data_IF_944456360832
#
_entry.id   IF_944456360832
#
_cell.length_a   1.000
_cell.length_b   1.000
_cell.length_c   1.000
_cell.angle_alpha   90.00
_cell.angle_beta   90.00
_cell.angle_gamma   90.00
#
_symmetry.space_group_name_H-M   'P 1'
#
loop_
_entity.id
_entity.type
_entity.pdbx_description
1 polymer ?
#
# COMPACT_ATOMS: atom_id res chain seq x y z
N UNK A 1 -38.36 -37.10 5.50
CA UNK A 1 -37.48 -36.22 5.71
C UNK A 1 -37.92 -35.29 6.74
N UNK A 2 -36.98 -34.71 7.80
CA UNK A 2 -37.47 -34.29 9.45
C UNK A 2 -37.46 -32.57 8.72
N UNK A 3 -38.75 -32.51 8.72
CA UNK A 3 -38.57 -30.81 8.54
C UNK A 3 -37.52 -29.51 9.21
N UNK A 4 -36.69 -30.21 10.37
CA UNK A 4 -35.86 -29.76 10.61
C UNK A 4 -34.60 -29.46 9.71
N UNK A 5 -34.46 -30.35 9.19
CA UNK A 5 -33.81 -30.11 8.18
C UNK A 5 -33.15 -29.19 6.65
N UNK A 6 -35.21 -28.87 6.49
CA UNK A 6 -34.64 -27.70 5.61
C UNK A 6 -34.92 -26.70 6.38
N UNK A 7 -35.40 -26.68 7.59
CA UNK A 7 -34.91 -25.16 8.71
C UNK A 7 -33.57 -24.95 8.41
N UNK A 8 -32.90 -26.00 8.68
CA UNK A 8 -31.47 -25.09 9.06
C UNK A 8 -30.52 -25.38 7.47
N UNK A 9 -31.03 -26.12 6.50
CA UNK A 9 -30.48 -25.76 5.10
C UNK A 9 -30.67 -24.11 4.43
N UNK A 10 -32.21 -23.78 5.08
CA UNK A 10 -32.42 -22.29 4.73
C UNK A 10 -31.60 -21.54 5.70
N UNK A 11 -31.40 -21.76 6.88
CA UNK A 11 -30.88 -20.78 7.73
C UNK A 11 -29.18 -20.32 7.11
N UNK A 12 -28.88 -21.21 6.90
CA UNK A 12 -27.85 -21.40 6.65
C UNK A 12 -27.47 -20.75 5.07
N UNK A 13 -28.37 -21.29 4.02
CA UNK A 13 -27.91 -20.43 2.63
C UNK A 13 -28.50 -18.80 3.44
N UNK A 14 -29.78 -17.92 3.88
CA UNK A 14 -29.79 -17.45 4.50
C UNK A 14 -28.55 -16.38 5.08
N UNK A 15 -27.75 -17.08 6.10
CA UNK A 15 -26.15 -16.75 6.64
C UNK A 15 -25.51 -16.33 5.51
N UNK A 16 -25.26 -17.21 4.63
CA UNK A 16 -24.12 -17.29 3.37
C UNK A 16 -24.05 -16.15 2.75
N UNK A 17 -25.77 -16.27 2.37
CA UNK A 17 -25.95 -14.97 1.91
C UNK A 17 -25.76 -13.32 2.18
N UNK A 18 -26.00 -13.12 3.52
CA UNK A 18 -25.91 -12.16 4.33
C UNK A 18 -24.56 -12.21 4.36
N UNK A 19 -23.39 -12.91 4.83
CA UNK A 19 -22.45 -12.86 5.08
C UNK A 19 -21.52 -12.52 3.63
N UNK A 20 -21.74 -12.97 2.57
CA UNK A 20 -20.99 -12.88 1.04
C UNK A 20 -21.33 -11.34 0.69
N UNK A 21 -22.93 -10.84 0.94
CA UNK A 21 -23.18 -9.60 1.11
C UNK A 21 -22.49 -8.70 1.60
N UNK A 22 -22.03 -8.74 2.87
CA UNK A 22 -21.64 -7.76 3.74
C UNK A 22 -19.81 -8.08 3.39
N UNK A 23 -19.86 -9.47 2.98
CA UNK A 23 -18.54 -9.62 2.74
C UNK A 23 -18.39 -8.49 0.76
N UNK A 24 -18.91 -8.36 -0.01
CA UNK A 24 -18.89 -7.75 -1.29
C UNK A 24 -19.11 -6.16 -1.24
N UNK A 25 -20.02 -5.53 0.46
CA UNK A 25 -19.61 -4.47 0.81
C UNK A 25 -18.81 -4.02 1.13
N UNK A 26 -18.32 -4.57 2.14
CA UNK A 26 -17.12 -4.70 2.67
C UNK A 26 -15.26 -4.42 1.65
N UNK A 27 -15.65 -4.87 0.38
CA UNK A 27 -14.55 -5.24 -0.20
C UNK A 27 -14.58 -4.44 -1.80
N UNK A 28 -15.60 -3.15 -1.26
CA UNK A 28 -15.31 -2.09 -2.51
C UNK A 28 -14.33 -1.70 -2.37
N UNK A 29 -14.06 -1.77 -3.15
CA UNK A 29 -12.39 -1.20 -3.50
C UNK A 29 -12.88 1.15 -4.11
N UNK A 30 -12.58 1.69 -3.62
CA UNK A 30 -12.52 2.99 -3.94
C UNK A 30 -13.65 3.76 -5.27
N UNK A 31 -12.87 2.40 -6.71
CA UNK A 31 -13.63 2.71 -7.59
C UNK A 31 -14.81 2.09 -7.39
N UNK A 32 -15.53 1.49 -6.83
CA UNK A 32 -16.97 0.97 -6.60
C UNK A 32 -17.75 1.63 -6.06
N UNK A 33 -17.06 2.31 -4.86
CA UNK A 33 -17.81 3.43 -4.13
C UNK A 33 -18.11 4.68 -4.78
N UNK A 34 -16.92 4.99 -5.46
CA UNK A 34 -16.97 6.46 -6.50
C UNK A 34 -18.28 6.00 -7.80
N UNK A 35 -18.10 4.72 -8.00
CA UNK A 35 -19.60 4.56 -9.31
C UNK A 35 -20.39 4.58 -8.48
N UNK A 36 -20.93 4.03 -7.46
CA UNK A 36 -22.07 4.30 -6.16
C UNK A 36 -22.79 5.35 -6.45
N UNK A 37 -21.47 6.05 -6.01
CA UNK A 37 -21.94 7.83 -5.43
C UNK A 37 -22.23 8.70 -6.70
N UNK A 38 -21.11 8.43 -7.83
CA UNK A 38 -21.54 9.06 -8.99
C UNK A 38 -22.39 9.72 -9.46
N UNK A 39 -23.11 10.45 -10.40
CA UNK A 39 -24.43 11.14 -11.37
C UNK A 39 -24.27 9.83 -12.19
N UNK A 40 -24.17 8.84 -12.31
CA UNK A 40 -24.75 7.74 -13.14
C UNK A 40 -25.28 6.66 -12.29
N UNK A 41 -25.17 6.96 -11.31
CA UNK A 41 -25.53 5.35 -10.39
C UNK A 41 -26.87 5.60 -10.10
N UNK A 42 -27.28 4.74 -10.36
CA UNK A 42 -28.98 4.40 -10.64
C UNK A 42 -29.96 4.77 -9.14
N UNK A 43 -28.89 4.73 -8.23
CA UNK A 43 -29.72 4.74 -6.81
C UNK A 43 -29.40 6.42 -6.76
N UNK A 44 -30.22 7.08 -6.52
CA UNK A 44 -30.72 8.77 -5.98
C UNK A 44 -30.35 8.86 -4.58
N UNK A 45 -30.45 8.19 -4.03
CA UNK A 45 -30.12 8.33 -2.46
C UNK A 45 -29.01 8.67 -1.83
N UNK A 46 -28.34 7.84 -2.72
CA UNK A 46 -26.64 8.14 -2.16
C UNK A 46 -25.69 8.46 -3.17
N UNK A 47 -26.32 9.26 -3.91
CA UNK A 47 -25.46 10.25 -5.06
C UNK A 47 -24.99 11.50 -4.26
N UNK A 48 -23.76 12.00 -4.77
CA UNK A 48 -23.38 13.37 -4.48
C UNK A 48 -24.26 14.52 -4.49
N UNK A 49 -24.58 15.58 -3.89
CA UNK A 49 -25.72 16.48 -4.17
C UNK A 49 -25.52 17.52 -5.58
N UNK A 50 -26.49 16.88 -6.21
CA UNK A 50 -27.05 18.28 -7.04
C UNK A 50 -26.98 19.29 -7.11
N UNK A 51 -25.61 20.06 -6.54
CA UNK A 51 -25.06 21.34 -6.35
C UNK A 51 -24.00 21.62 -6.80
N UNK A 52 -23.57 23.00 -7.35
CA UNK A 52 -21.98 23.25 -7.44
C UNK A 52 -20.54 22.19 -6.43
N UNK A 53 -21.30 22.29 -5.26
CA UNK A 53 -20.08 21.66 -4.42
C UNK A 53 -20.39 20.14 -4.29
N UNK A 54 -21.43 19.36 -4.72
CA UNK A 54 -21.29 17.69 -4.86
C UNK A 54 -20.75 17.74 -6.18
N UNK A 55 -20.74 18.11 -7.20
CA UNK A 55 -20.42 18.13 -8.61
C UNK A 55 -18.77 18.15 -8.25
N UNK A 56 -18.17 19.19 -7.25
CA UNK A 56 -16.70 19.20 -7.02
C UNK A 56 -16.37 17.90 -6.04
N UNK A 57 -17.23 17.74 -5.19
CA UNK A 57 -16.91 16.59 -4.37
C UNK A 57 -16.97 15.41 -5.23
N UNK A 58 -17.86 15.31 -6.26
CA UNK A 58 -17.63 14.27 -7.17
C UNK A 58 -16.28 13.84 -7.70
N UNK A 59 -15.39 15.40 -8.61
CA UNK A 59 -14.65 15.21 -9.36
C UNK A 59 -13.50 15.11 -7.88
N UNK A 60 -13.55 15.67 -7.02
CA UNK A 60 -12.47 15.29 -5.96
C UNK A 60 -12.18 13.91 -6.10
N UNK A 61 -12.99 13.43 -5.59
CA UNK A 61 -13.24 11.77 -5.13
C UNK A 61 -12.64 10.89 -6.45
N UNK A 62 -12.98 11.11 -7.82
CA UNK A 62 -12.53 10.49 -8.94
C UNK A 62 -11.15 11.10 -9.14
N UNK A 63 -10.69 12.42 -8.81
CA UNK A 63 -9.00 12.69 -9.22
C UNK A 63 -8.15 12.27 -7.79
N UNK A 64 -8.31 11.80 -6.42
CA UNK A 64 -8.22 11.02 -5.49
C UNK A 64 -7.84 9.78 -5.89
N UNK A 65 -8.55 8.83 -6.44
CA UNK A 65 -8.44 7.72 -6.95
C UNK A 65 -7.32 7.64 -8.03
N UNK A 66 -7.55 8.04 -8.71
CA UNK A 66 -6.78 8.35 -9.86
C UNK A 66 -5.07 9.17 -9.53
N UNK A 67 -5.04 9.53 -9.01
CA UNK A 67 -3.54 9.99 -7.77
C UNK A 67 -3.34 8.25 -7.20
N UNK A 68 -4.49 7.83 -7.19
CA UNK A 68 -3.81 6.79 -5.81
C UNK A 68 -2.37 5.87 -6.46
N UNK A 69 -1.37 5.51 -5.47
CA UNK A 69 0.18 5.25 -5.81
C UNK A 69 -0.52 3.70 -5.62
N UNK A 70 0.62 3.00 -6.61
CA UNK A 70 0.55 1.49 -6.47
C UNK A 70 1.79 1.03 -6.21
N UNK A 71 1.32 0.01 -4.91
CA UNK A 71 2.75 0.00 -4.03
C UNK A 71 2.83 -1.67 -4.34
N UNK A 72 3.50 -2.38 -4.41
CA UNK A 72 4.61 -3.77 -4.85
C UNK A 72 5.87 -3.87 -3.77
N UNK A 73 5.55 -5.04 -2.49
CA UNK A 73 6.42 -4.99 -1.58
C UNK A 73 6.59 -7.26 -2.03
N UNK A 74 7.69 -6.96 -1.95
CA UNK A 74 8.48 -8.18 -1.54
C UNK A 74 9.66 -8.79 -0.08
N UNK A 75 9.07 -9.71 0.70
CA UNK A 75 9.78 -9.88 1.58
C UNK A 75 11.42 -10.46 1.25
N UNK A 76 12.93 -10.24 1.42
CA UNK A 76 13.94 -11.05 1.35
C UNK A 76 14.48 -11.89 2.71
N UNK A 77 14.78 -12.50 2.20
CA UNK A 77 15.66 -14.04 3.14
C UNK A 77 17.07 -13.84 2.80
N UNK A 78 17.55 -14.46 4.19
CA UNK A 78 19.16 -14.78 3.92
C UNK A 78 18.69 -16.37 4.60
N UNK A 79 19.89 -17.38 4.62
CA UNK A 79 19.63 -18.71 5.38
C UNK A 79 20.19 -18.97 5.81
N UNK A 80 20.20 -19.23 6.70
CA UNK A 80 21.16 -19.69 8.02
C UNK A 80 20.96 -21.46 8.59
N UNK A 81 22.13 -21.57 9.00
CA UNK A 81 22.43 -22.88 9.39
C UNK A 81 22.07 -23.37 10.72
N UNK A 82 20.84 -23.70 10.89
CA UNK A 82 20.38 -24.31 12.17
C UNK A 82 20.72 -25.72 12.94
N UNK A 83 21.33 -25.62 14.36
CA UNK A 83 21.71 -26.61 14.60
C UNK A 83 20.74 -27.84 15.03
N UNK A 84 20.54 -29.15 14.86
CA UNK A 84 19.19 -29.88 15.01
C UNK A 84 20.05 -30.61 16.15
N UNK A 85 21.40 -30.52 16.67
CA UNK A 85 21.73 -31.73 17.41
C UNK A 85 22.31 -32.70 17.00
N UNK A 86 23.40 -33.76 17.26
CA UNK A 86 24.14 -34.69 16.47
C UNK A 86 25.03 -34.57 15.42
N UNK A 87 25.30 -32.94 15.06
CA UNK A 87 26.15 -32.57 13.69
C UNK A 87 25.10 -32.95 12.53
N UNK A 88 23.77 -32.57 12.86
CA UNK A 88 23.07 -31.72 11.73
C UNK A 88 22.56 -30.67 11.61
N UNK A 89 22.89 -30.15 10.59
CA UNK A 89 22.48 -28.84 9.89
C UNK A 89 21.00 -28.39 9.09
N UNK A 90 20.04 -27.64 9.36
CA UNK A 90 19.65 -27.29 8.14
C UNK A 90 19.18 -26.01 8.29
N UNK A 91 19.04 -25.96 6.69
CA UNK A 91 18.90 -24.47 6.29
C UNK A 91 17.64 -23.61 6.60
N UNK A 92 17.47 -22.44 6.80
CA UNK A 92 16.20 -21.95 7.12
C UNK A 92 16.02 -20.27 6.31
N UNK A 93 15.33 -20.17 5.88
CA UNK A 93 15.32 -18.98 4.93
C UNK A 93 14.53 -18.03 6.70
N UNK A 94 14.98 -16.77 6.76
CA UNK A 94 15.21 -15.90 7.53
C UNK A 94 14.90 -14.57 7.08
N UNK A 95 13.78 -13.77 7.08
CA UNK A 95 13.46 -12.72 6.71
C UNK A 95 14.53 -11.64 7.18
N UNK A 96 14.94 -10.75 6.56
CA UNK A 96 15.82 -9.96 6.65
C UNK A 96 15.94 -8.32 6.16
N UNK A 97 14.42 -8.53 5.34
CA UNK A 97 14.21 -6.80 4.76
C UNK A 97 13.05 -7.64 3.96
N UNK A 98 12.18 -6.10 3.20
CA UNK A 98 11.97 -6.16 2.04
C UNK A 98 12.52 -4.81 1.00
N UNK A 99 12.00 -5.56 -0.12
CA UNK A 99 12.04 -4.55 -1.39
C UNK A 99 10.61 -4.06 -1.24
N UNK A 100 10.55 -2.50 -1.71
CA UNK A 100 9.49 -1.86 -2.03
C UNK A 100 9.33 -0.96 -3.27
N UNK A 101 8.48 -1.36 -4.35
CA UNK A 101 8.57 -0.12 -5.35
C UNK A 101 7.15 0.70 -4.93
N UNK A 102 7.32 1.49 -5.33
CA UNK A 102 5.88 2.71 -4.84
C UNK A 102 5.98 3.35 -6.51
N UNK A 103 4.79 2.95 -7.56
CA UNK A 103 4.58 3.63 -8.48
C UNK A 103 3.78 4.85 -8.12
N UNK A 104 4.73 6.01 -8.19
CA UNK A 104 3.75 6.99 -8.81
C UNK A 104 2.77 7.86 -9.47
N UNK A 105 1.86 8.36 -9.76
CA UNK A 105 1.08 9.02 -10.73
C UNK A 105 2.29 9.83 -11.56
N UNK A 106 2.44 9.97 -12.72
CA UNK A 106 3.41 11.36 -13.51
C UNK A 106 2.54 12.77 -13.17
N UNK A 107 1.27 13.10 -12.60
CA UNK A 107 0.85 14.30 -12.26
C UNK A 107 1.82 14.69 -10.98
N UNK A 108 2.61 13.72 -9.94
CA UNK A 108 3.39 14.43 -8.82
C UNK A 108 4.99 14.77 -9.50
N UNK A 109 5.19 14.76 -10.56
CA UNK A 109 6.45 15.22 -11.10
C UNK A 109 6.29 16.77 -10.91
N UNK A 110 7.76 17.32 -10.33
CA UNK A 110 8.07 19.02 -10.09
C UNK A 110 8.03 18.95 -8.41
N UNK A 111 6.65 18.17 -7.92
CA UNK A 111 6.21 18.13 -6.33
C UNK A 111 6.74 17.18 -5.25
N UNK A 112 6.65 17.78 -4.46
CA UNK A 112 7.23 16.86 -2.85
C UNK A 112 6.32 15.99 -2.24
N UNK A 113 6.98 14.82 -2.55
CA UNK A 113 6.06 13.45 -1.59
C UNK A 113 6.09 13.17 -0.25
N UNK A 114 5.28 13.77 0.48
CA UNK A 114 5.91 12.80 2.02
C UNK A 114 5.31 11.69 2.64
N UNK A 115 6.26 10.96 2.98
CA UNK A 115 5.99 9.17 3.27
C UNK A 115 6.06 8.89 5.03
N UNK A 116 5.38 8.34 5.52
CA UNK A 116 5.90 7.65 6.87
C UNK A 116 5.81 6.08 6.56
N UNK A 117 6.85 5.07 7.05
CA UNK A 117 6.86 3.81 6.79
C UNK A 117 6.94 3.47 8.27
N UNK A 118 5.93 1.69 8.74
CA UNK A 118 6.47 1.45 9.30
C UNK A 118 6.49 0.16 9.34
N UNK A 119 7.03 -0.79 10.36
CA UNK A 119 7.12 -2.29 9.95
C UNK A 119 6.18 -2.59 11.49
N UNK A 120 5.14 -3.53 11.43
CA UNK A 120 4.20 -4.38 12.12
C UNK A 120 3.87 -5.28 12.18
N UNK A 121 3.69 -5.90 13.03
CA UNK A 121 3.35 -7.59 13.75
C UNK A 121 2.52 -8.00 14.43
N UNK A 122 1.74 -8.68 13.84
CA UNK A 122 0.79 -9.44 14.27
C UNK A 122 1.22 -10.71 15.49
N UNK A 123 0.42 -10.37 16.85
CA UNK A 123 1.15 -11.09 17.81
C UNK A 123 0.05 -12.31 17.83
N UNK A 124 0.55 -13.30 17.87
CA UNK A 124 -0.13 -14.68 18.03
C UNK A 124 -0.83 -14.87 16.87
N UNK A 125 -1.19 -14.16 15.71
CA UNK A 125 -1.92 -13.81 14.75
C UNK A 125 -3.74 -13.75 14.43
N UNK A 126 -3.71 -13.40 16.02
CA UNK A 126 -5.27 -13.28 16.37
C UNK A 126 -5.38 -11.67 17.24
N UNK A 127 -4.27 -10.95 17.82
CA UNK A 127 -4.24 -9.89 18.65
C UNK A 127 -4.23 -8.73 17.31
N UNK A 128 -4.52 -7.35 17.72
CA UNK A 128 -4.36 -6.23 17.28
C UNK A 128 -2.79 -6.20 16.33
N UNK A 129 -2.78 -5.23 15.51
CA UNK A 129 -1.48 -5.30 14.65
C UNK A 129 -0.62 -4.80 15.72
N UNK A 130 0.65 -4.34 16.06
CA UNK A 130 1.56 -3.63 16.94
C UNK A 130 2.78 -3.25 15.97
N UNK A 131 3.26 -2.00 15.80
CA UNK A 131 4.46 -1.41 15.43
C UNK A 131 5.23 -1.99 16.41
N UNK A 132 6.13 -1.99 15.26
CA UNK A 132 7.88 -2.64 15.40
C UNK A 132 9.10 -0.90 15.38
N UNK A 133 9.21 -0.68 16.42
CA UNK A 133 10.26 0.53 16.05
C UNK A 133 11.62 0.47 15.78
N UNK A 134 11.31 0.50 14.45
CA UNK A 134 12.55 0.37 13.55
C UNK A 134 12.98 1.38 12.58
N UNK A 135 14.13 2.05 12.67
CA UNK A 135 14.40 2.99 12.09
C UNK A 135 14.27 2.57 10.42
N UNK A 136 13.08 2.51 9.69
CA UNK A 136 13.34 2.35 8.54
C UNK A 136 12.86 3.83 7.84
N UNK A 137 12.96 4.68 8.12
CA UNK A 137 13.21 5.87 7.87
C UNK A 137 14.29 6.29 6.39
N UNK A 138 15.61 6.29 7.10
CA UNK A 138 16.64 5.99 6.72
C UNK A 138 17.20 5.43 5.51
N UNK A 139 16.54 4.08 5.52
CA UNK A 139 16.90 3.05 4.91
C UNK A 139 15.87 3.25 3.36
N UNK A 140 14.82 3.65 3.39
CA UNK A 140 13.79 4.15 2.54
C UNK A 140 13.93 4.95 1.75
N UNK A 141 15.00 6.09 2.12
CA UNK A 141 15.26 6.96 1.08
C UNK A 141 16.90 6.95 0.71
N UNK A 142 17.67 6.32 1.31
CA UNK A 142 19.17 6.22 1.09
C UNK A 142 19.51 4.88 0.39
N UNK A 143 18.52 4.10 0.29
CA UNK A 143 18.58 3.15 -0.66
C UNK A 143 17.55 3.18 -1.76
N UNK A 144 17.10 3.92 -2.04
CA UNK A 144 15.69 4.25 -3.39
C UNK A 144 16.50 4.83 -4.37
N UNK A 145 15.88 4.42 -5.20
CA UNK A 145 16.12 4.50 -6.95
C UNK A 145 15.11 4.72 -7.86
N UNK A 146 15.12 5.10 -8.66
CA UNK A 146 13.93 5.38 -9.67
C UNK A 146 14.53 4.40 -10.41
N UNK A 147 13.04 4.04 -10.98
CA UNK A 147 13.13 2.81 -12.18
C UNK A 147 12.03 3.22 -13.03
N UNK A 148 12.27 2.32 -14.79
CA UNK A 148 11.10 2.67 -15.07
C UNK A 148 9.83 1.69 -15.14
N UNK A 149 8.89 2.23 -15.51
CA UNK A 149 7.41 1.79 -15.39
C UNK A 149 7.21 0.70 -15.80
N UNK A 150 7.85 -0.38 -16.71
CA UNK A 150 7.86 -1.43 -17.08
C UNK A 150 8.25 -2.31 -16.06
N UNK A 151 9.55 -2.10 -14.82
CA UNK A 151 9.89 -2.66 -14.03
C UNK A 151 9.23 -3.49 -12.79
N UNK A 152 8.09 -2.74 -12.79
CA UNK A 152 7.20 -2.44 -11.88
C UNK A 152 6.83 -4.07 -11.97
N UNK A 153 6.59 -4.82 -10.16
CA UNK A 153 6.33 -6.10 -9.68
C UNK A 153 7.82 -6.82 -9.95
N UNK A 154 8.71 -6.71 -10.10
CA UNK A 154 10.09 -7.46 -10.93
C UNK A 154 10.73 -6.68 -9.70
N UNK A 155 10.92 -7.38 -8.26
CA UNK A 155 11.86 -7.34 -7.06
C UNK A 155 12.81 -8.55 -6.61
N UNK A 156 14.16 -7.67 -6.99
CA UNK A 156 15.22 -8.89 -6.43
C UNK A 156 14.74 -9.51 -4.87
N UNK A 157 15.06 -10.86 -4.81
CA UNK A 157 15.51 -11.87 -3.56
C UNK A 157 16.62 -11.16 -2.61
N UNK A 158 17.42 -9.97 -2.86
CA UNK A 158 18.48 -9.76 -2.13
C UNK A 158 18.68 -8.36 -2.02
N UNK A 159 19.01 -8.04 -0.53
CA UNK A 159 19.22 -6.47 -0.11
C UNK A 159 19.99 -5.46 -1.11
N UNK A 160 19.45 -4.88 -1.48
CA UNK A 160 19.33 -3.08 -2.30
C UNK A 160 20.88 -3.01 -1.98
N UNK A 161 21.95 -2.25 -2.67
CA UNK A 161 22.76 -1.61 -2.23
C UNK A 161 22.43 -0.39 -1.80
N UNK A 162 23.12 0.52 -1.34
CA UNK A 162 22.87 2.14 -1.39
C UNK A 162 22.82 2.75 -2.63
N UNK A 163 21.73 3.85 -2.75
CA UNK A 163 21.74 4.41 -3.92
C UNK A 163 22.77 4.99 -4.45
N UNK A 164 23.47 5.57 -3.60
CA UNK A 164 24.98 6.38 -3.96
C UNK A 164 25.63 5.26 -4.83
N UNK A 165 26.13 3.77 -4.49
CA UNK A 165 26.78 3.22 -4.82
C UNK A 165 26.94 2.83 -6.23
N UNK A 166 25.36 2.66 -6.56
CA UNK A 166 25.05 2.87 -8.55
C UNK A 166 24.98 4.17 -8.64
N UNK A 167 26.05 4.10 -9.50
CA UNK A 167 26.37 5.61 -10.93
C UNK A 167 25.49 5.23 -11.65
N UNK A 168 24.85 4.19 -12.28
CA UNK A 168 24.21 3.59 -13.52
C UNK A 168 22.58 4.54 -13.51
N UNK A 169 22.02 4.74 -12.98
CA UNK A 169 20.51 5.38 -12.83
C UNK A 169 20.14 6.30 -12.00
N UNK A 170 19.44 7.25 -12.39
CA UNK A 170 19.11 7.82 -13.42
C UNK A 170 18.92 9.32 -13.37
N UNK A 171 19.14 10.66 -14.73
CA UNK A 171 17.95 10.38 -15.51
C UNK A 171 16.50 9.95 -15.36
N UNK A 172 15.55 10.64 -14.79
CA UNK A 172 14.83 10.74 -14.73
C UNK A 172 13.03 10.27 -16.26
N UNK A 173 12.46 9.41 -15.95
CA UNK A 173 11.81 8.76 -16.70
C UNK A 173 11.59 9.38 -17.50
N UNK A 174 10.60 9.94 -19.00
CA UNK A 174 10.15 10.41 -19.76
C UNK A 174 8.62 11.09 -19.04
N UNK A 175 8.56 12.40 -19.45
CA UNK A 175 7.50 13.02 -18.53
C UNK A 175 5.77 12.37 -18.26
N UNK A 176 5.69 11.72 -19.30
CA UNK A 176 4.71 10.93 -19.79
C UNK A 176 4.42 9.68 -18.93
N UNK A 177 5.77 9.11 -18.51
CA UNK A 177 5.32 7.87 -17.93
C UNK A 177 5.69 8.02 -16.27
N UNK A 178 4.58 7.08 -15.63
CA UNK A 178 4.68 6.82 -14.12
C UNK A 178 5.77 6.59 -13.44
N UNK A 179 6.33 7.33 -12.36
CA UNK A 179 7.39 6.98 -11.70
C UNK A 179 7.50 6.06 -10.86
N UNK A 180 8.64 4.84 -10.88
CA UNK A 180 8.96 3.96 -9.75
C UNK A 180 9.36 4.37 -8.89
N UNK A 181 9.11 4.47 -7.54
CA UNK A 181 10.63 4.81 -6.57
C UNK A 181 10.80 2.73 -6.39
N UNK A 182 11.89 2.41 -6.38
CA UNK A 182 12.50 1.23 -5.65
C UNK A 182 13.19 1.49 -4.51
N UNK A 183 13.03 0.71 -3.61
CA UNK A 183 14.10 0.92 -2.26
C UNK A 183 13.85 -0.53 -1.61
N UNK A 184 14.95 -0.60 -0.61
CA UNK A 184 14.83 -1.93 0.57
C UNK A 184 15.01 -1.53 1.57
N UNK A 185 14.60 -1.77 2.51
CA UNK A 185 14.29 -1.36 4.12
C UNK A 185 14.84 -2.87 4.85
N UNK A 186 15.91 -2.98 5.67
CA UNK A 186 15.95 -4.20 6.99
C UNK A 186 14.63 -3.99 7.82
N UNK A 187 14.26 -5.16 7.81
CA UNK A 187 12.78 -5.63 8.57
C UNK A 187 13.21 -6.20 9.82
N UNK A 188 12.71 -6.56 10.99
CA UNK A 188 12.49 -7.22 11.70
C UNK A 188 12.35 -8.95 11.31
N UNK A 189 12.45 -9.59 11.64
CA UNK A 189 12.37 -11.40 11.52
C UNK A 189 10.73 -11.49 11.86
N UNK A 190 10.39 -10.86 12.79
CA UNK A 190 9.32 -11.02 13.15
C UNK A 190 8.12 -10.06 12.82
N UNK A 191 8.20 -9.27 12.11
CA UNK A 191 7.74 -8.52 11.28
C UNK A 191 6.37 -8.80 9.96
N UNK A 192 5.00 -8.52 10.10
CA UNK A 192 4.41 -9.79 9.36
C UNK A 192 3.79 -8.60 8.57
N UNK A 193 3.44 -7.05 8.74
CA UNK A 193 3.15 -6.53 7.73
C UNK A 193 4.14 -4.76 7.43
N UNK A 194 3.94 -4.23 6.74
CA UNK A 194 4.30 -3.20 6.06
C UNK A 194 3.30 -2.36 6.03
N UNK A 195 3.64 -1.13 6.80
CA UNK A 195 2.60 0.25 6.74
C UNK A 195 3.00 1.08 5.73
N UNK A 196 2.42 1.55 4.63
CA UNK A 196 2.77 2.83 4.26
C UNK A 196 1.78 3.53 4.39
N UNK A 197 2.34 5.07 4.29
CA UNK A 197 1.38 6.35 4.30
C UNK A 197 1.67 7.20 3.22
N UNK A 198 1.49 7.83 2.49
CA UNK A 198 1.68 9.16 1.58
C UNK A 198 0.90 9.77 1.49
N UNK A 199 1.19 11.78 1.66
CA UNK A 199 0.72 12.16 1.50
C UNK A 199 1.36 13.31 -0.09
N UNK A 200 -0.07 13.67 -0.69
CA UNK A 200 0.76 14.66 -2.11
C UNK A 200 0.53 16.06 -1.70
N UNK A 201 1.21 17.31 -2.08
CA UNK A 201 0.82 18.67 -1.78
C UNK A 201 -0.32 18.75 -2.28
N UNK A 202 -0.65 19.87 -1.40
CA UNK A 202 -2.21 20.70 -1.36
C UNK A 202 -2.63 21.36 -2.98
N UNK A 203 -1.55 21.42 -3.91
CA UNK A 203 -1.58 22.02 -4.93
C UNK A 203 -2.45 21.35 -6.01
N UNK A 204 -1.31 19.48 -5.45
CA UNK A 204 -2.07 18.50 -6.58
C UNK A 204 -3.53 18.04 -5.97
N UNK A 205 -3.66 18.22 -4.62
CA UNK A 205 -4.93 17.08 -3.95
C UNK A 205 -5.22 18.31 -3.11
N UNK A 206 -6.31 18.73 -2.73
CA UNK A 206 -7.07 18.73 -1.30
C UNK A 206 -6.63 18.08 -0.30
N UNK A 207 -6.47 17.94 1.25
CA UNK A 207 -7.07 17.02 2.39
C UNK A 207 -8.09 17.05 2.37
N UNK A 208 -8.56 15.98 2.62
CA UNK A 208 -10.09 16.11 2.87
C UNK A 208 -9.80 16.61 4.24
N UNK A 209 -11.37 16.58 4.86
CA UNK A 209 -11.46 16.62 6.43
C UNK A 209 -10.17 15.93 7.82
N UNK A 210 -10.13 14.94 7.12
CA UNK A 210 -9.50 13.58 7.88
C UNK A 210 -8.03 14.01 7.77
N UNK A 211 -7.26 14.59 6.33
CA UNK A 211 -6.13 14.49 6.00
C UNK A 211 -4.98 13.29 6.18
N UNK A 212 -5.58 12.44 5.50
CA UNK A 212 -5.27 10.69 6.28
C UNK A 212 -4.61 9.94 4.92
N UNK A 213 -4.05 10.74 4.41
CA UNK A 213 -3.10 10.39 3.07
C UNK A 213 -3.88 8.94 2.12
N UNK A 214 -2.72 8.74 1.46
CA UNK A 214 -2.99 7.16 1.22
C UNK A 214 -2.34 6.63 2.21
N UNK A 215 -2.97 5.30 2.29
CA UNK A 215 -2.91 4.01 3.56
C UNK A 215 -2.58 3.00 3.09
N UNK A 216 -2.01 2.06 3.33
CA UNK A 216 -1.62 1.16 2.38
C UNK A 216 -0.59 -0.29 3.68
N UNK A 217 -1.67 -1.39 3.55
CA UNK A 217 -1.36 -2.55 4.69
C UNK A 217 -0.65 -3.60 4.08
N UNK A 218 0.88 -3.79 3.41
CA UNK A 218 1.12 -5.24 2.92
C UNK A 218 1.32 -5.80 3.50
N UNK A 219 1.25 -7.61 3.03
CA UNK A 219 1.74 -8.53 4.12
C UNK A 219 3.17 -8.81 3.25
N UNK A 220 3.87 -9.00 4.04
CA UNK A 220 5.64 -9.53 4.09
C UNK A 220 5.47 -11.23 3.81
N UNK A 221 5.21 -11.45 1.94
CA UNK A 221 5.57 -12.47 2.10
C UNK A 221 6.66 -12.77 0.53
N UNK A 222 7.09 -13.79 0.18
CA UNK A 222 8.11 -14.45 -0.26
C UNK A 222 7.59 -14.03 -1.93
N UNK A 223 6.25 -13.84 -2.62
CA UNK A 223 5.77 -14.04 -3.62
C UNK A 223 5.69 -13.09 -4.04
N UNK A 224 5.77 -12.03 -2.73
CA UNK A 224 5.23 -10.46 -3.12
C UNK A 224 3.68 -9.93 -3.48
N UNK A 225 3.52 -8.69 -2.74
CA UNK A 225 2.01 -8.12 -2.79
C UNK A 225 1.84 -7.10 -3.33
N UNK A 226 0.81 -7.14 -3.99
CA UNK A 226 0.24 -5.58 -4.80
C UNK A 226 -0.69 -4.57 -4.29
N UNK A 227 -0.90 -3.70 -3.85
CA UNK A 227 -2.26 -3.13 -3.49
C UNK A 227 -2.01 -1.61 -4.21
N UNK A 228 -3.40 -1.39 -4.81
CA UNK A 228 -3.44 -0.32 -5.30
C UNK A 228 -4.83 0.55 -5.01
N UNK A 229 -5.28 0.37 -4.05
CA UNK A 229 -6.54 1.15 -2.93
C UNK A 229 -5.67 1.89 -1.39
N UNK A 230 -5.06 2.77 -1.57
CA UNK A 230 -4.53 3.32 -0.37
C UNK A 230 -5.77 4.38 0.10
N UNK A 231 -7.22 4.43 -0.36
CA UNK A 231 -7.95 5.21 0.43
C UNK A 231 -9.14 4.33 0.60
N UNK A 232 -8.61 3.29 0.69
CA UNK A 232 -9.87 2.40 1.76
C UNK A 232 -9.68 2.89 3.33
N UNK A 233 -10.75 2.85 4.36
CA UNK A 233 -10.92 3.28 5.28
C UNK A 233 -10.33 1.99 6.57
N UNK A 234 -9.18 2.13 6.69
CA UNK A 234 -8.31 1.12 7.30
C UNK A 234 -7.59 2.27 8.37
N UNK A 235 -7.95 1.71 9.91
CA UNK A 235 -7.06 2.19 10.89
C UNK A 235 -5.84 1.38 10.63
N UNK A 236 -4.66 2.09 10.57
CA UNK A 236 -3.45 1.51 10.51
C UNK A 236 -2.60 1.71 11.46
N UNK A 237 -1.85 1.46 12.43
CA UNK A 237 -0.41 2.29 12.72
C UNK A 237 0.30 3.64 12.91
N UNK A 238 0.54 3.55 11.29
CA UNK A 238 1.36 4.41 10.86
C UNK A 238 0.23 5.67 10.53
N UNK A 239 -0.98 5.57 10.98
CA UNK A 239 -1.98 6.91 11.19
C UNK A 239 -1.38 7.45 12.43
N UNK A 240 -0.65 7.07 13.66
CA UNK A 240 0.10 7.50 14.72
C UNK A 240 0.94 8.29 14.63
N UNK A 241 1.81 7.98 13.64
CA UNK A 241 2.92 9.10 13.16
C UNK A 241 2.68 10.42 12.77
N UNK A 242 2.96 11.18 13.38
CA UNK A 242 2.26 12.90 13.57
C UNK A 242 3.35 13.06 11.57
N UNK A 243 2.52 13.81 11.05
CA UNK A 243 3.35 14.58 9.96
C UNK A 243 4.86 15.34 10.48
N UNK A 244 5.24 15.61 11.30
CA UNK A 244 5.95 16.06 12.10
C UNK A 244 7.85 15.61 11.92
N UNK A 245 7.83 14.17 10.94
CA UNK A 245 8.50 13.40 11.05
C UNK A 245 8.68 12.53 9.36
N UNK A 246 7.68 13.42 8.43
CA UNK A 246 7.18 12.58 7.29
C UNK A 246 8.69 12.98 6.43
N UNK A 247 8.93 11.43 5.91
CA UNK A 247 10.07 11.43 4.86
C UNK A 247 9.60 12.37 3.42
N UNK A 248 10.63 13.28 3.03
CA UNK A 248 10.41 14.24 1.78
C UNK A 248 11.46 13.38 0.38
N UNK A 249 10.07 12.88 -0.42
CA UNK A 249 10.81 12.34 -1.76
C UNK A 249 10.78 13.74 -2.74
N UNK A 250 11.93 14.12 -3.20
CA UNK A 250 11.57 15.04 -4.16
C UNK A 250 11.11 14.82 -5.70
N UNK A 251 10.44 15.03 -6.00
CA UNK A 251 10.43 14.18 -7.46
C UNK A 251 10.45 15.90 -8.74
N UNK A 252 11.71 15.14 -9.41
CA UNK A 252 11.81 15.83 -10.69
C UNK A 252 11.21 16.45 -11.61
N UNK A 253 11.03 17.07 -12.08
CA UNK A 253 9.95 17.19 -13.46
C UNK A 253 10.00 16.42 -14.69
N UNK A 254 11.58 16.03 -14.70
CA UNK A 254 11.61 15.15 -15.79
C UNK A 254 12.51 15.73 -16.99
N UNK A 255 12.46 14.98 -18.02
CA UNK A 255 13.32 15.73 -19.29
C UNK A 255 12.29 15.52 -20.36
N UNK A 256 11.83 16.81 -21.09
CA UNK A 256 11.02 16.94 -21.89
C UNK A 256 11.31 15.71 -23.13
N UNK A 257 10.01 14.96 -23.75
CA UNK A 257 10.04 14.48 -24.89
C UNK A 257 10.56 15.63 -26.45
#
# INVERSE_FOLDING_TARGET
>A
MNPWFSVALFATGFIYLLATMALNYFKQDSVGWWLRKCCWSKTIDYRYAETANGENEEIQALLEIQLSPKIHVKSTVHYEDRYLGKGDYYSVAVQNGAGIQVRLPNLVRGQSVHFNIVSSKRPWGVLPVEKIDDPLHEAFLNRGQFRKAEQFGTLANKPAGKASDDFTYPLMPPENEDLIWETWVPLDKDATYLELQIWYPNNLINPGQDDSGYLFQMDLGTRGDTDIDGLAAVELEVKASSRTGTLTLEVAEGTPV
#
